data_IF_543583998042
#
_entry.id   IF_543583998042
#
_cell.length_a   1.000
_cell.length_b   1.000
_cell.length_c   1.000
_cell.angle_alpha   90.00
_cell.angle_beta   90.00
_cell.angle_gamma   90.00
#
_symmetry.space_group_name_H-M   'P 1'
#
loop_
_entity.id
_entity.type
_entity.pdbx_description
1 polymer ?
#
# COMPACT_ATOMS: atom_id res chain seq x y z
N UNK A 1 -20.70 -6.27 -20.28
CA UNK A 1 -19.09 -6.56 -20.72
C UNK A 1 -18.20 -6.15 -20.17
N UNK A 2 -18.62 -5.30 -18.68
CA UNK A 2 -17.33 -4.40 -17.86
C UNK A 2 -17.12 -5.87 -16.88
N UNK A 3 -17.95 -6.45 -16.02
CA UNK A 3 -17.59 -6.90 -14.81
C UNK A 3 -17.21 -8.40 -15.40
N UNK A 4 -16.98 -9.34 -16.40
CA UNK A 4 -16.28 -9.78 -16.72
C UNK A 4 -14.81 -9.78 -16.93
N UNK A 5 -14.62 -8.64 -17.55
CA UNK A 5 -12.89 -8.21 -18.26
C UNK A 5 -12.88 -7.71 -16.80
N UNK A 6 -13.37 -7.38 -15.66
CA UNK A 6 -12.87 -7.15 -14.19
C UNK A 6 -12.14 -8.28 -13.87
N UNK A 7 -13.32 -9.49 -13.44
CA UNK A 7 -13.15 -10.98 -12.97
C UNK A 7 -11.85 -11.36 -13.53
N UNK A 8 -12.03 -11.24 -14.92
CA UNK A 8 -11.03 -11.57 -16.11
C UNK A 8 -9.26 -11.11 -15.52
N UNK A 9 -9.06 -9.69 -15.16
CA UNK A 9 -8.16 -8.66 -14.77
C UNK A 9 -7.58 -9.69 -13.66
N UNK A 10 -9.10 -9.52 -12.64
CA UNK A 10 -8.32 -9.98 -10.93
C UNK A 10 -7.56 -11.31 -11.45
N UNK A 11 -8.26 -11.84 -11.92
CA UNK A 11 -7.92 -13.88 -11.84
C UNK A 11 -6.13 -13.80 -12.25
N UNK A 12 -6.15 -12.85 -13.57
CA UNK A 12 -4.71 -12.74 -14.09
C UNK A 12 -3.98 -12.68 -13.29
N UNK A 13 -4.26 -10.94 -12.92
CA UNK A 13 -3.50 -10.26 -11.89
C UNK A 13 -2.85 -11.54 -10.40
N UNK A 14 -3.88 -12.01 -10.29
CA UNK A 14 -3.82 -13.09 -8.71
C UNK A 14 -3.24 -14.10 -9.06
N UNK A 15 -3.05 -14.60 -10.33
CA UNK A 15 -2.40 -15.68 -10.67
C UNK A 15 -0.98 -15.33 -10.72
N UNK A 16 -0.44 -14.42 -11.78
CA UNK A 16 0.71 -14.00 -11.94
C UNK A 16 1.44 -13.35 -10.04
N UNK A 17 0.36 -12.49 -9.66
CA UNK A 17 0.51 -12.23 -8.17
C UNK A 17 1.22 -13.16 -7.33
N UNK A 18 0.48 -14.29 -7.14
CA UNK A 18 0.61 -15.15 -6.07
C UNK A 18 1.96 -16.66 -6.81
N UNK A 19 2.06 -16.58 -7.78
CA UNK A 19 3.33 -17.54 -8.42
C UNK A 19 4.31 -16.59 -8.12
N UNK A 20 4.65 -15.29 -8.29
CA UNK A 20 5.46 -14.54 -7.91
C UNK A 20 6.13 -14.41 -6.08
N UNK A 21 4.75 -14.43 -5.59
CA UNK A 21 4.80 -14.38 -4.65
C UNK A 21 5.56 -16.17 -3.54
N UNK A 22 4.97 -16.94 -4.01
CA UNK A 22 5.58 -18.13 -3.76
C UNK A 22 7.28 -18.63 -4.20
N UNK A 23 7.47 -17.79 -5.20
CA UNK A 23 8.44 -17.70 -5.92
C UNK A 23 9.67 -17.39 -4.94
N UNK A 24 9.41 -15.87 -4.31
CA UNK A 24 9.86 -15.00 -3.40
C UNK A 24 9.78 -15.43 -1.77
N UNK A 25 8.43 -16.26 -1.59
CA UNK A 25 8.84 -17.41 -0.25
C UNK A 25 9.65 -18.26 -0.18
N UNK A 26 9.91 -19.02 -1.42
CA UNK A 26 11.38 -20.15 -1.58
C UNK A 26 12.56 -19.68 -1.49
N UNK A 27 12.60 -18.25 -1.67
CA UNK A 27 13.67 -17.63 -1.76
C UNK A 27 14.24 -16.90 -0.24
N UNK A 28 13.35 -16.43 0.69
CA UNK A 28 13.20 -16.25 1.82
C UNK A 28 13.28 -14.80 1.78
N UNK A 29 12.84 -14.47 0.84
CA UNK A 29 12.35 -13.17 0.54
C UNK A 29 11.18 -12.43 1.97
N UNK A 30 11.59 -11.34 2.63
CA UNK A 30 10.66 -10.64 3.34
C UNK A 30 9.57 -9.86 2.82
N UNK A 31 8.39 -10.47 3.48
CA UNK A 31 6.87 -10.39 3.10
C UNK A 31 6.59 -10.31 1.73
N UNK A 32 6.99 -12.09 1.49
CA UNK A 32 7.35 -12.47 -0.02
C UNK A 32 6.00 -12.32 -0.93
N UNK A 33 4.39 -12.66 -0.08
CA UNK A 33 3.25 -12.38 -1.25
C UNK A 33 3.39 -10.89 -1.56
N UNK A 34 3.47 -9.94 -0.69
CA UNK A 34 3.81 -8.42 -0.70
C UNK A 34 5.06 -8.12 -1.64
N UNK A 35 6.32 -8.41 -1.53
CA UNK A 35 6.72 -7.99 -2.87
C UNK A 35 6.85 -8.76 -4.34
N UNK A 36 6.74 -10.27 -4.05
CA UNK A 36 6.33 -11.09 -5.24
C UNK A 36 5.30 -10.25 -6.08
N UNK A 37 4.53 -10.11 -5.07
CA UNK A 37 3.01 -9.42 -6.34
C UNK A 37 3.10 -8.42 -7.13
N UNK A 38 4.23 -7.28 -5.72
CA UNK A 38 4.59 -5.97 -6.44
C UNK A 38 5.16 -6.35 -7.82
N UNK A 39 6.59 -6.56 -7.56
CA UNK A 39 7.63 -7.20 -8.76
C UNK A 39 6.73 -8.02 -10.13
N UNK A 40 6.16 -9.33 -9.73
CA UNK A 40 6.27 -10.19 -10.46
C UNK A 40 4.84 -9.56 -11.06
N UNK A 41 4.48 -9.02 -11.50
CA UNK A 41 2.92 -8.11 -11.86
C UNK A 41 3.58 -6.97 -12.69
N UNK A 42 4.27 -6.43 -11.93
CA UNK A 42 5.55 -5.35 -12.32
C UNK A 42 5.91 -5.79 -13.84
N UNK A 43 6.83 -7.25 -13.56
CA UNK A 43 7.91 -7.08 -14.25
C UNK A 43 6.72 -8.06 -15.55
N UNK A 44 5.88 -8.56 -15.14
CA UNK A 44 5.00 -8.97 -16.11
C UNK A 44 4.54 -8.27 -17.38
N UNK A 45 4.14 -7.38 -17.15
CA UNK A 45 3.31 -5.86 -17.30
C UNK A 45 3.92 -4.96 -18.57
N UNK A 46 5.83 -5.11 -17.72
CA UNK A 46 6.51 -4.57 -17.99
C UNK A 46 7.10 -5.04 -19.44
N UNK A 47 7.12 -6.51 -19.66
CA UNK A 47 8.04 -7.61 -20.32
C UNK A 47 6.88 -7.70 -21.26
N UNK A 48 5.65 -7.70 -21.03
CA UNK A 48 4.34 -8.62 -22.08
C UNK A 48 3.56 -7.57 -22.32
N UNK A 49 3.53 -6.91 -23.12
CA UNK A 49 2.44 -5.89 -23.24
C UNK A 49 1.03 -6.17 -23.91
N UNK A 50 0.75 -8.04 -24.27
CA UNK A 50 0.15 -8.90 -24.56
C UNK A 50 -0.93 -8.45 -23.44
N UNK A 51 -0.21 -9.11 -21.93
CA UNK A 51 -1.05 -9.37 -20.66
C UNK A 51 -1.08 -8.32 -20.27
N UNK A 52 -0.55 -7.02 -20.34
CA UNK A 52 -0.59 -5.58 -19.75
C UNK A 52 -2.19 -5.06 -19.34
N UNK A 53 -2.73 -4.89 -20.55
CA UNK A 53 -4.68 -4.81 -20.57
C UNK A 53 -5.28 -5.65 -19.94
N UNK A 54 -5.12 -6.96 -19.00
CA UNK A 54 -5.64 -8.06 -18.53
C UNK A 54 -4.58 -7.72 -17.27
N UNK A 55 -4.11 -7.10 -16.93
CA UNK A 55 -3.34 -6.55 -15.38
C UNK A 55 -4.15 -5.70 -14.44
N UNK A 56 -4.46 -5.81 -13.49
CA UNK A 56 -5.51 -4.69 -12.37
C UNK A 56 -6.19 -5.57 -12.07
N UNK A 57 -6.18 -4.90 -10.25
CA UNK A 57 -7.32 -5.33 -9.29
C UNK A 57 -8.73 -4.38 -9.34
N UNK A 58 -9.63 -4.92 -9.94
CA UNK A 58 -11.11 -4.05 -9.77
C UNK A 58 -11.35 -2.77 -8.46
N UNK A 59 -11.69 -1.93 -8.09
CA UNK A 59 -12.17 -1.77 -7.16
C UNK A 59 -13.25 -2.42 -6.36
N UNK A 60 -14.00 -2.66 -6.51
CA UNK A 60 -15.39 -3.55 -6.25
C UNK A 60 -14.62 -4.95 -5.43
N UNK A 61 -13.42 -5.09 -5.75
CA UNK A 61 -12.70 -6.65 -5.24
C UNK A 61 -11.98 -5.82 -4.15
N UNK A 62 -10.81 -4.43 -4.60
CA UNK A 62 -9.82 -3.91 -3.26
C UNK A 62 -10.40 -3.47 -2.42
N UNK A 63 -11.70 -3.05 -2.53
CA UNK A 63 -12.37 -2.12 -1.13
C UNK A 63 -12.47 -3.43 -0.32
N UNK A 64 -13.29 -4.38 -0.53
CA UNK A 64 -13.91 -5.36 0.59
C UNK A 64 -12.21 -6.14 1.45
N UNK A 65 -11.08 -6.51 0.05
CA UNK A 65 -9.92 -6.59 1.09
C UNK A 65 -9.11 -6.10 1.49
N UNK A 66 -9.00 -4.39 1.31
CA UNK A 66 -8.99 -3.33 2.33
C UNK A 66 -9.33 -3.48 3.69
N UNK A 67 -10.86 -3.22 3.68
CA UNK A 67 -11.54 -2.97 4.92
C UNK A 67 -11.46 -4.37 5.64
N UNK A 68 -11.22 -5.49 5.17
CA UNK A 68 -11.09 -7.01 6.03
C UNK A 68 -9.56 -6.73 6.59
N UNK A 69 -8.34 -6.10 5.96
CA UNK A 69 -7.16 -6.00 6.16
C UNK A 69 -6.87 -4.67 7.26
N UNK A 70 -8.06 -3.60 7.08
CA UNK A 70 -7.46 -2.84 8.26
C UNK A 70 -8.50 -3.49 9.61
N UNK A 71 -9.38 -4.37 9.80
CA UNK A 71 -9.87 -5.04 10.62
C UNK A 71 -8.60 -5.83 11.12
N UNK A 72 -7.90 -6.62 10.63
CA UNK A 72 -6.86 -7.10 10.88
C UNK A 72 -5.34 -6.55 11.29
N UNK A 73 -5.78 -5.52 11.17
CA UNK A 73 -4.30 -4.09 11.61
C UNK A 73 -4.86 -3.63 12.80
N UNK A 74 -5.94 -3.48 12.87
CA UNK A 74 -6.80 -3.26 14.34
C UNK A 74 -6.24 -4.18 15.48
N UNK A 75 -6.60 -5.30 14.95
CA UNK A 75 -6.66 -6.23 15.99
C UNK A 75 -4.84 -6.43 17.05
N UNK A 76 -4.16 -5.87 16.50
CA UNK A 76 -2.91 -5.79 16.86
C UNK A 76 -2.49 -4.49 17.88
N UNK A 77 -3.86 -3.99 18.33
CA UNK A 77 -4.00 -2.92 19.15
C UNK A 77 -4.63 -3.91 20.32
N UNK A 78 -3.80 -4.43 21.50
CA UNK A 78 -4.76 -4.96 22.37
C UNK A 78 -4.78 -3.70 23.62
N UNK A 79 -4.90 -4.12 24.95
CA UNK A 79 -4.78 -3.42 26.07
C UNK A 79 -3.67 -3.47 26.89
N UNK A 80 -2.52 -4.32 26.38
CA UNK A 80 -1.44 -4.29 26.64
C UNK A 80 -0.21 -3.20 25.94
N UNK A 81 -0.49 -3.02 24.83
CA UNK A 81 -0.04 -2.23 23.75
C UNK A 81 -0.26 -1.15 24.32
N UNK A 82 -1.63 -0.67 24.81
CA UNK A 82 -1.96 0.74 25.10
C UNK A 82 -1.94 1.05 26.42
N UNK A 83 -1.55 0.29 28.16
CA UNK A 83 -0.60 0.35 28.95
C UNK A 83 0.60 1.29 28.36
N UNK A 84 1.42 1.02 27.40
CA UNK A 84 2.92 1.50 26.97
C UNK A 84 3.02 2.79 26.23
N UNK A 85 1.01 3.17 25.91
CA UNK A 85 1.63 4.94 25.26
C UNK A 85 1.93 5.88 25.65
N UNK A 86 2.35 6.21 26.53
CA UNK A 86 3.31 6.94 27.26
C UNK A 86 4.82 6.87 26.44
N UNK A 87 5.18 6.02 26.17
CA UNK A 87 6.58 5.52 25.52
C UNK A 87 6.17 5.97 24.14
N UNK A 88 5.13 6.05 23.24
CA UNK A 88 4.99 6.40 21.99
C UNK A 88 5.13 7.80 21.62
N UNK A 89 4.17 8.36 22.54
CA UNK A 89 4.26 10.29 22.17
C UNK A 89 5.60 10.64 21.53
N UNK A 90 6.89 9.95 22.26
CA UNK A 90 8.25 10.82 22.02
C UNK A 90 8.27 10.06 20.58
N UNK A 91 8.30 8.60 20.03
CA UNK A 91 7.95 7.96 18.74
C UNK A 91 7.41 8.69 17.91
N UNK A 92 5.94 8.50 18.19
CA UNK A 92 5.00 10.05 17.16
C UNK A 92 5.55 10.99 16.98
N UNK A 93 6.22 12.03 18.21
CA UNK A 93 6.64 13.28 17.70
C UNK A 93 7.71 13.06 16.74
N UNK A 94 8.83 12.07 16.48
CA UNK A 94 9.52 12.25 15.83
C UNK A 94 9.80 11.98 14.35
N UNK A 95 8.26 10.71 14.78
CA UNK A 95 7.64 10.36 13.19
C UNK A 95 7.42 11.26 12.54
N UNK A 96 6.25 12.32 13.16
CA UNK A 96 5.92 13.52 12.87
C UNK A 96 7.33 14.60 12.52
N UNK A 97 8.20 14.91 12.91
CA UNK A 97 8.77 16.11 12.63
C UNK A 97 9.50 15.49 11.48
N UNK A 98 10.00 14.18 11.43
CA UNK A 98 10.70 13.34 10.33
C UNK A 98 9.88 13.52 9.05
N UNK A 99 8.57 13.42 8.95
CA UNK A 99 7.48 13.48 7.64
C UNK A 99 7.33 14.89 7.15
N UNK A 100 7.47 15.66 8.43
CA UNK A 100 7.64 17.48 8.32
C UNK A 100 8.58 17.99 7.21
N UNK A 101 9.73 17.27 7.83
CA UNK A 101 11.34 17.37 7.14
C UNK A 101 11.94 17.24 5.84
N UNK A 102 11.03 15.60 5.79
CA UNK A 102 10.70 14.93 4.14
C UNK A 102 10.21 15.32 3.34
N UNK A 103 9.17 16.42 3.68
CA UNK A 103 8.25 17.37 2.82
C UNK A 103 8.81 18.36 2.27
N UNK A 104 9.31 19.09 3.61
CA UNK A 104 10.15 20.41 3.36
C UNK A 104 11.40 19.77 2.36
N UNK A 105 12.27 19.05 2.27
CA UNK A 105 13.09 18.46 1.37
C UNK A 105 12.50 18.56 0.53
N UNK A 106 11.51 17.70 0.54
CA UNK A 106 11.36 16.99 -1.09
C UNK A 106 10.72 18.29 -1.80
N UNK A 107 9.84 19.23 -1.69
CA UNK A 107 9.10 20.41 -1.66
C UNK A 107 10.58 21.27 -2.36
N UNK A 108 11.30 21.85 -1.61
CA UNK A 108 12.89 22.58 -1.88
C UNK A 108 13.37 21.72 -2.80
N UNK A 109 13.63 20.41 -3.25
CA UNK A 109 14.16 19.92 -3.97
C UNK A 109 13.43 20.19 -5.13
N UNK A 110 12.06 19.94 -5.51
CA UNK A 110 11.48 19.60 -6.46
C UNK A 110 11.29 21.28 -7.16
N UNK A 111 11.08 22.61 -6.06
CA UNK A 111 11.32 23.89 -6.50
C UNK A 111 12.93 23.93 -7.25
N UNK A 112 13.84 24.08 -6.16
CA UNK A 112 14.85 24.45 -6.48
C UNK A 112 15.82 24.04 -7.58
N UNK A 113 16.15 22.58 -7.35
CA UNK A 113 16.63 21.36 -8.74
C UNK A 113 15.86 21.65 -9.82
N UNK A 114 14.37 20.48 -9.12
CA UNK A 114 13.84 20.01 -10.73
C UNK A 114 12.66 21.75 -11.28
N UNK A 115 12.82 22.51 -10.98
CA UNK A 115 12.00 24.17 -11.12
C UNK A 115 10.57 23.40 -11.63
N UNK A 116 9.76 22.72 -10.45
CA UNK A 116 8.71 22.30 -11.08
C UNK A 116 7.79 23.72 -10.05
N UNK A 117 6.72 23.80 -10.52
CA UNK A 117 5.64 25.05 -9.59
C UNK A 117 5.46 24.81 -8.22
N UNK A 118 5.59 25.81 -7.47
CA UNK A 118 5.12 25.23 -6.07
C UNK A 118 4.37 24.31 -5.59
N UNK A 119 3.27 24.52 -6.28
CA UNK A 119 1.88 24.00 -6.05
C UNK A 119 2.05 22.85 -6.87
N UNK A 120 2.48 22.09 -8.04
CA UNK A 120 2.91 20.72 -7.67
C UNK A 120 3.77 20.19 -7.11
N UNK A 121 4.94 20.80 -6.83
CA UNK A 121 6.27 20.85 -6.13
C UNK A 121 5.60 20.29 -4.46
N UNK A 122 4.26 21.33 -4.04
CA UNK A 122 4.02 20.62 -2.42
C UNK A 122 2.64 19.73 -2.92
N UNK A 123 2.00 19.54 -3.59
CA UNK A 123 1.23 18.56 -3.86
C UNK A 123 1.89 16.54 -4.06
N UNK A 124 3.25 17.19 -5.09
CA UNK A 124 3.89 15.93 -4.68
C UNK A 124 4.61 15.38 -3.61
N UNK A 125 5.32 16.47 -2.48
CA UNK A 125 5.64 15.70 -1.39
C UNK A 125 4.82 15.73 -0.42
N UNK A 126 3.53 16.28 -0.59
CA UNK A 126 3.06 15.67 1.45
C UNK A 126 2.31 14.57 1.10
N UNK A 127 2.68 13.90 1.99
CA UNK A 127 1.79 12.50 2.36
C UNK A 127 0.79 12.98 3.01
N UNK A 128 -0.16 11.95 1.87
CA UNK A 128 -1.64 11.96 1.96
C UNK A 128 -2.11 10.43 1.16
N UNK A 129 -3.49 10.79 0.96
CA UNK A 129 -4.13 9.66 0.47
C UNK A 129 -3.93 9.89 -1.05
N UNK A 130 -3.09 9.17 -2.03
CA UNK A 130 -3.02 9.27 -3.36
C UNK A 130 -4.60 9.80 -3.74
N UNK A 131 -5.58 9.47 -3.60
CA UNK A 131 -6.96 9.77 -4.11
C UNK A 131 -7.92 11.11 -3.81
N UNK A 132 -7.28 11.65 -2.97
CA UNK A 132 -7.85 13.11 -2.65
C UNK A 132 -6.38 13.73 -3.15
N UNK A 133 -5.35 13.64 -2.88
CA UNK A 133 -4.28 14.38 -3.65
C UNK A 133 -4.36 14.28 -5.05
N UNK A 134 -4.89 13.81 -5.31
CA UNK A 134 -4.78 13.97 -7.60
C UNK A 134 -5.92 14.42 -7.55
N UNK A 135 -7.30 14.52 -6.92
CA UNK A 135 -8.25 15.09 -6.66
C UNK A 135 -7.99 16.77 -6.56
N UNK A 136 -7.39 16.61 -5.64
CA UNK A 136 -6.97 18.74 -5.67
C UNK A 136 -6.40 18.91 -6.64
N UNK A 137 -5.06 17.78 -6.98
CA UNK A 137 -4.25 18.06 -8.21
C UNK A 137 -5.01 18.62 -9.61
N UNK A 138 -5.98 17.72 -9.60
CA UNK A 138 -6.48 17.87 -11.18
C UNK A 138 -7.52 19.60 -11.12
N UNK A 139 -7.60 19.78 -10.04
CA UNK A 139 -7.97 21.30 -9.86
C UNK A 139 -6.96 22.15 -9.82
N UNK A 140 -6.14 22.07 -9.74
CA UNK A 140 -4.99 22.94 -9.15
C UNK A 140 -4.01 23.25 -10.32
N UNK A 141 -3.64 21.90 -10.89
CA UNK A 141 -2.91 21.96 -12.01
C UNK A 141 -2.69 21.17 -13.75
N UNK A 142 -2.50 21.33 -14.33
CA UNK A 142 -2.36 20.92 -15.89
C UNK A 142 -1.99 19.46 -15.66
N UNK A 143 -0.62 19.10 -14.94
CA UNK A 143 0.21 18.21 -15.02
C UNK A 143 0.07 17.33 -13.48
N UNK A 144 -1.35 16.83 -13.16
CA UNK A 144 -1.80 16.11 -12.46
C UNK A 144 -0.76 14.97 -12.05
N UNK A 145 -1.04 14.01 -13.52
CA UNK A 145 -0.04 12.39 -13.92
C UNK A 145 1.46 12.64 -13.08
N UNK A 146 2.15 13.84 -13.10
CA UNK A 146 3.52 14.01 -12.10
C UNK A 146 2.82 14.04 -10.65
N UNK A 147 2.05 14.41 -9.71
CA UNK A 147 1.51 14.51 -8.73
C UNK A 147 1.27 12.97 -8.75
N UNK A 148 0.53 11.44 -9.24
CA UNK A 148 0.44 10.65 -9.21
C UNK A 148 1.50 9.81 -9.58
N UNK A 149 2.89 10.02 -10.11
CA UNK A 149 3.23 9.39 -10.27
C UNK A 149 4.55 9.30 -9.29
N UNK A 150 5.16 10.76 -9.11
CA UNK A 150 5.41 11.38 -7.78
C UNK A 150 5.17 9.89 -6.36
N UNK A 151 3.41 10.12 -5.74
CA UNK A 151 2.75 9.37 -4.88
C UNK A 151 2.86 7.79 -5.31
N UNK A 152 2.96 7.21 -6.49
CA UNK A 152 2.97 6.41 -6.76
C UNK A 152 4.62 5.60 -6.38
N UNK A 153 5.61 6.12 -7.35
CA UNK A 153 7.07 5.89 -6.79
C UNK A 153 7.24 6.14 -5.11
N UNK A 154 6.69 6.67 -4.47
CA UNK A 154 6.75 7.05 -3.13
C UNK A 154 6.28 5.89 -2.44
N UNK A 155 5.28 5.23 -2.82
CA UNK A 155 4.24 4.27 -2.24
C UNK A 155 5.07 2.53 -2.90
N UNK A 156 5.54 2.84 -3.75
CA UNK A 156 6.62 1.34 -4.18
C UNK A 156 7.96 1.45 -3.43
N UNK A 157 8.25 2.51 -3.36
CA UNK A 157 9.63 2.84 -2.44
C UNK A 157 9.46 2.67 -0.62
N UNK A 158 8.98 2.85 -0.03
CA UNK A 158 7.91 2.58 1.49
C UNK A 158 7.63 1.02 1.37
N UNK A 159 7.30 0.26 0.22
CA UNK A 159 6.63 -0.85 0.40
C UNK A 159 7.65 -1.77 0.37
N UNK A 160 8.54 -1.59 -0.53
CA UNK A 160 10.16 -2.08 -0.53
C UNK A 160 11.42 -1.46 -0.12
N UNK A 161 11.79 -0.64 0.84
CA UNK A 161 12.39 -0.71 1.26
C UNK A 161 12.02 -0.96 3.09
N UNK A 162 10.74 -0.67 3.51
CA UNK A 162 10.55 -1.20 4.93
C UNK A 162 10.29 -3.07 5.35
N UNK A 163 10.48 -3.47 4.17
CA UNK A 163 11.02 -5.26 4.44
C UNK A 163 12.10 -4.94 4.29
N UNK A 164 12.87 -4.70 3.67
CA UNK A 164 14.34 -5.04 3.36
C UNK A 164 15.22 -4.18 4.56
N UNK A 165 14.98 -3.03 5.29
CA UNK A 165 15.14 -2.32 6.40
C UNK A 165 15.27 -2.92 7.48
N UNK A 166 14.29 -4.09 7.57
CA UNK A 166 13.37 -4.97 8.95
C UNK A 166 14.55 -6.02 8.51
N UNK A 167 14.57 -6.37 7.26
CA UNK A 167 15.83 -8.03 7.13
C UNK A 167 16.91 -7.22 7.66
N UNK A 168 17.00 -6.29 7.45
CA UNK A 168 18.90 -5.66 7.13
C UNK A 168 18.97 -5.70 9.07
N UNK A 169 18.24 -5.20 9.43
CA UNK A 169 18.14 -4.25 10.88
C UNK A 169 18.11 -5.41 11.94
N UNK A 170 17.18 -6.50 11.44
CA UNK A 170 16.82 -7.68 12.39
C UNK A 170 17.47 -9.30 12.04
N UNK A 171 18.03 -9.19 11.16
CA UNK A 171 18.79 -10.22 10.40
C UNK A 171 17.53 -11.31 9.85
N UNK A 172 18.45 -12.11 9.07
CA UNK A 172 17.63 -12.95 8.15
C UNK A 172 17.27 -14.36 8.58
N UNK A 173 17.43 -14.30 10.31
CA UNK A 173 16.39 -15.39 11.18
C UNK A 173 15.53 -14.28 11.81
N UNK A 174 14.81 -13.37 12.21
CA UNK A 174 13.46 -12.92 12.17
C UNK A 174 13.07 -12.61 10.89
N UNK A 175 13.25 -12.54 9.56
CA UNK A 175 12.25 -12.74 8.79
C UNK A 175 11.64 -13.93 8.64
N UNK A 176 12.88 -15.16 8.89
CA UNK A 176 12.42 -16.68 8.71
C UNK A 176 11.17 -17.08 9.76
N UNK A 177 11.30 -15.79 10.53
CA UNK A 177 10.34 -15.98 11.93
C UNK A 177 9.18 -15.44 11.27
N UNK A 178 9.29 -14.39 11.12
CA UNK A 178 8.13 -13.59 10.12
C UNK A 178 7.15 -14.49 9.07
N UNK A 179 7.97 -14.91 8.28
CA UNK A 179 7.18 -15.71 7.38
C UNK A 179 6.94 -16.75 8.01
N UNK A 180 7.28 -17.44 8.84
CA UNK A 180 7.17 -18.66 9.91
C UNK A 180 5.59 -18.79 10.63
N UNK A 181 5.47 -17.42 11.24
CA UNK A 181 4.35 -16.85 11.81
C UNK A 181 3.04 -16.97 10.97
N UNK A 182 3.23 -16.54 9.64
CA UNK A 182 2.39 -16.18 8.52
C UNK A 182 1.23 -17.27 8.70
N UNK A 183 2.54 -18.92 8.82
CA UNK A 183 1.85 -19.92 8.38
C UNK A 183 1.33 -20.36 9.58
N UNK A 184 1.76 -20.19 10.67
CA UNK A 184 1.00 -20.41 11.79
C UNK A 184 -0.11 -19.66 12.81
N UNK A 185 -0.49 -18.24 11.70
CA UNK A 185 -1.65 -18.04 11.56
C UNK A 185 -2.92 -19.19 11.48
N UNK A 186 -4.25 -18.80 12.36
CA UNK A 186 -5.43 -19.77 11.79
C UNK A 186 -5.90 -19.79 10.54
N UNK A 187 -6.30 -20.94 10.01
CA UNK A 187 -7.11 -20.61 8.97
C UNK A 187 -8.23 -20.57 8.61
N UNK A 188 -9.13 -20.06 7.37
CA UNK A 188 -10.74 -19.85 7.61
C UNK A 188 -11.14 -21.11 7.92
N UNK A 189 -10.89 -21.91 7.62
CA UNK A 189 -11.44 -23.10 7.62
C UNK A 189 -11.48 -23.48 9.47
N UNK A 190 -10.87 -23.55 10.12
CA UNK A 190 -10.27 -23.55 11.91
C UNK A 190 -10.75 -22.83 12.67
N UNK A 191 -11.60 -21.58 12.12
CA UNK A 191 -11.91 -20.28 12.47
C UNK A 191 -13.60 -20.47 12.71
N UNK A 192 -14.18 -20.57 14.09
CA UNK A 192 -15.54 -20.60 14.11
C UNK A 192 -16.75 -19.56 13.05
N UNK A 193 -17.44 -20.10 12.71
CA UNK A 193 -18.72 -19.24 12.27
C UNK A 193 -19.10 -17.79 12.32
N UNK A 194 -19.22 -17.61 13.95
CA UNK A 194 -19.32 -16.50 14.55
C UNK A 194 -17.83 -15.88 15.03
N UNK A 195 -17.02 -16.08 14.69
CA UNK A 195 -16.01 -15.34 14.45
C UNK A 195 -15.67 -14.76 13.03
N UNK A 196 -15.99 -15.17 12.20
CA UNK A 196 -15.77 -14.86 10.82
C UNK A 196 -17.13 -13.82 10.37
N UNK A 197 -18.21 -14.02 11.29
CA UNK A 197 -19.47 -12.98 11.14
C UNK A 197 -18.90 -11.54 12.15
N UNK A 198 -18.55 -11.51 13.10
CA UNK A 198 -17.59 -10.97 13.85
C UNK A 198 -16.76 -9.33 13.10
N UNK A 199 -15.90 -10.64 12.03
CA UNK A 199 -15.01 -10.09 11.39
C UNK A 199 -15.92 -9.03 10.50
N UNK A 200 -17.12 -10.14 9.62
CA UNK A 200 -17.74 -9.19 8.73
C UNK A 200 -18.37 -8.22 9.23
N UNK A 201 -18.59 -8.37 10.19
CA UNK A 201 -19.49 -7.72 10.81
C UNK A 201 -18.59 -6.09 11.24
N UNK A 202 -17.75 -6.26 11.67
CA UNK A 202 -16.67 -5.30 11.80
C UNK A 202 -16.05 -4.35 11.14
N UNK A 203 -16.19 -5.25 9.88
CA UNK A 203 -15.73 -4.52 7.96
C UNK A 203 -16.66 -3.39 8.13
N UNK A 204 -18.04 -3.36 8.09
CA UNK A 204 -19.47 -3.55 7.59
C UNK A 204 -19.29 -2.39 8.49
N UNK A 205 -19.98 -2.70 9.44
CA UNK A 205 -20.11 -1.09 10.21
C UNK A 205 -19.16 -0.64 10.68
N UNK A 206 -17.64 -0.34 10.85
CA UNK A 206 -17.38 0.17 10.51
C UNK A 206 -16.93 1.18 9.56
N UNK A 207 -16.82 0.63 8.17
CA UNK A 207 -17.23 1.25 7.07
C UNK A 207 -18.46 2.24 7.01
N UNK A 208 -19.31 1.87 7.43
CA UNK A 208 -20.90 2.60 7.48
C UNK A 208 -20.77 3.87 8.86
N UNK A 209 -19.96 3.40 9.39
CA UNK A 209 -19.74 4.80 10.63
C UNK A 209 -18.98 5.75 10.11
N UNK A 210 -18.08 5.20 9.22
CA UNK A 210 -16.93 5.91 8.51
C UNK A 210 -17.91 7.10 7.65
N UNK A 211 -18.34 6.24 7.08
CA UNK A 211 -19.36 7.22 5.85
C UNK A 211 -20.04 7.73 6.38
N UNK A 212 -21.33 7.39 7.61
CA UNK A 212 -21.80 8.98 7.82
C UNK A 212 -21.75 9.84 8.90
N UNK A 213 -19.95 10.08 9.21
CA UNK A 213 -18.82 10.24 9.93
C UNK A 213 -18.12 11.47 8.80
N UNK A 214 -18.64 10.81 7.74
CA UNK A 214 -17.89 11.94 6.68
C UNK A 214 -16.09 11.58 6.37
N UNK A 215 -15.96 10.53 7.42
CA UNK A 215 -14.05 10.08 7.47
C UNK A 215 -13.64 10.51 5.75
N UNK A 216 -12.33 11.00 6.19
CA UNK A 216 -11.75 10.47 4.76
C UNK A 216 -11.06 8.72 4.54
N UNK A 217 -10.96 8.00 3.51
CA UNK A 217 -10.79 6.93 3.39
C UNK A 217 -11.87 5.79 4.32
N UNK A 218 -13.32 6.26 4.03
CA UNK A 218 -14.13 5.26 4.89
C UNK A 218 -13.62 3.79 4.75
N UNK A 219 -13.65 3.85 4.48
CA UNK A 219 -12.80 1.86 3.71
C UNK A 219 -11.67 1.76 4.86
N UNK A 220 -11.02 2.09 4.87
CA UNK A 220 -9.64 1.98 5.29
C UNK A 220 -9.90 2.43 7.18
N UNK A 221 -10.11 3.50 7.57
CA UNK A 221 -10.15 3.98 8.87
C UNK A 221 -11.03 3.74 9.38
N UNK A 222 -12.64 3.64 8.68
CA UNK A 222 -13.60 3.19 9.49
C UNK A 222 -13.60 1.46 10.21
N UNK A 223 -12.77 0.34 9.41
CA UNK A 223 -12.53 -0.79 10.12
C UNK A 223 -11.82 -1.24 11.05
N UNK A 224 -10.84 0.01 10.57
CA UNK A 224 -9.39 -0.32 11.59
C UNK A 224 -9.99 0.44 12.84
N UNK A 225 -10.65 1.94 13.22
CA UNK A 225 -10.68 2.30 14.47
C UNK A 225 -11.73 1.53 15.00
N UNK A 226 -12.88 0.89 14.67
CA UNK A 226 -14.05 0.32 15.34
C UNK A 226 -13.13 -1.01 15.45
N UNK A 227 -11.97 -2.13 14.79
CA UNK A 227 -11.48 -2.95 15.35
C UNK A 227 -10.29 -2.74 16.17
N UNK A 228 -9.80 -1.03 16.35
CA UNK A 228 -9.20 -0.85 17.55
C UNK A 228 -9.95 -0.66 19.03
N UNK A 229 -11.34 -0.29 18.82
CA UNK A 229 -11.83 -0.09 20.08
C UNK A 229 -12.07 -1.02 20.70
N UNK A 230 -12.28 -2.38 19.69
CA UNK A 230 -13.68 -3.78 20.08
C UNK A 230 -12.33 -4.23 20.63
N UNK A 231 -10.96 -4.46 20.07
CA UNK A 231 -10.12 -5.24 20.90
C UNK A 231 -9.15 -4.29 22.09
N UNK A 232 -9.04 -3.27 22.05
CA UNK A 232 -8.50 -2.94 23.20
C UNK A 232 -9.60 -2.50 24.33
N UNK A 233 -10.80 -2.39 24.25
CA UNK A 233 -11.83 -2.69 24.88
C UNK A 233 -12.23 -4.50 25.50
N UNK A 234 -11.51 -5.00 24.82
CA UNK A 234 -11.62 -6.65 25.31
C UNK A 234 -13.04 -7.13 24.84
N UNK A 235 -13.71 -6.11 24.06
CA UNK A 235 -15.08 -6.91 23.48
C UNK A 235 -14.93 -7.69 22.28
N UNK A 236 -14.19 -7.52 21.68
CA UNK A 236 -13.69 -8.70 20.51
C UNK A 236 -12.20 -8.96 20.56
N UNK A 237 -12.03 -10.23 20.24
CA UNK A 237 -10.90 -11.43 20.26
C UNK A 237 -10.90 -11.94 18.71
N UNK A 238 -10.60 -10.99 17.82
CA UNK A 238 -10.24 -11.49 15.92
C UNK A 238 -9.06 -12.07 16.04
N UNK A 239 -8.65 -13.36 15.58
CA UNK A 239 -7.27 -13.72 15.44
C UNK A 239 -6.84 -13.34 13.84
N UNK A 240 -5.64 -12.79 13.32
CA UNK A 240 -5.10 -13.19 12.47
C UNK A 240 -5.35 -13.64 11.52
N UNK A 241 -6.10 -14.14 9.93
CA UNK A 241 -6.30 -15.17 9.33
C UNK A 241 -5.38 -15.01 8.23
N UNK A 242 -4.66 -16.20 8.25
CA UNK A 242 -3.41 -16.37 7.34
C UNK A 242 -3.96 -16.05 6.11
N UNK A 243 -4.68 -16.79 5.41
CA UNK A 243 -5.36 -16.89 3.99
C UNK A 243 -5.64 -14.82 3.70
N UNK A 244 -6.50 -14.48 4.48
CA UNK A 244 -6.82 -13.27 4.06
C UNK A 244 -5.38 -12.28 3.87
N UNK A 245 -4.39 -12.41 5.05
CA UNK A 245 -3.18 -11.53 5.21
C UNK A 245 -2.75 -12.04 3.57
N UNK A 246 -2.51 -13.33 3.10
CA UNK A 246 -2.01 -13.23 2.04
C UNK A 246 -2.69 -13.13 0.72
N UNK A 247 -3.98 -12.84 0.53
CA UNK A 247 -5.37 -12.14 0.12
C UNK A 247 -4.96 -10.47 -0.50
N UNK A 248 -4.65 -9.93 0.94
CA UNK A 248 -4.84 -8.67 1.02
C UNK A 248 -3.15 -8.26 0.30
N UNK A 249 -2.13 -8.95 0.69
CA UNK A 249 -0.69 -8.83 -0.02
C UNK A 249 -1.05 -9.05 -1.58
N UNK A 250 -1.31 -10.01 -1.90
CA UNK A 250 -1.68 -10.62 -3.60
C UNK A 250 -2.23 -9.01 -3.78
N UNK A 251 -3.75 -8.77 -3.36
CA UNK A 251 -4.24 -7.61 -3.82
C UNK A 251 -3.58 -6.25 -4.07
N UNK A 252 -3.32 -5.91 -2.80
CA UNK A 252 -2.27 -4.44 -2.83
C UNK A 252 -1.10 -4.28 -3.56
N UNK A 253 -0.47 -5.41 -3.96
CA UNK A 253 0.66 -5.68 -4.22
C UNK A 253 0.71 -5.71 -6.07
N UNK A 254 0.04 -6.45 -6.09
CA UNK A 254 -0.76 -6.74 -7.51
C UNK A 254 -1.32 -5.74 -8.41
N UNK A 255 -2.31 -4.98 -7.24
CA UNK A 255 -3.13 -3.44 -7.94
C UNK A 255 -1.77 -2.01 -7.94
N UNK A 256 -0.51 -2.43 -6.91
CA UNK A 256 0.44 -1.46 -7.25
C UNK A 256 1.38 -1.52 -8.51
N UNK A 257 1.32 -3.24 -8.56
CA UNK A 257 2.56 -3.90 -9.42
C UNK A 257 1.66 -3.59 -11.04
N UNK A 258 0.44 -3.24 -11.16
CA UNK A 258 -0.30 -3.15 -12.38
C UNK A 258 -0.24 -1.73 -12.65
N UNK A 259 -0.51 -1.07 -11.61
CA UNK A 259 -0.15 0.51 -12.36
C UNK A 259 1.57 0.83 -12.40
N UNK A 260 2.04 0.13 -11.63
CA UNK A 260 3.63 0.37 -12.07
C UNK A 260 4.14 -0.07 -14.17
N UNK A 261 2.99 -1.12 -14.23
CA UNK A 261 3.22 -1.56 -15.19
C UNK A 261 2.99 -0.81 -16.50
N UNK A 262 2.06 0.04 -16.01
CA UNK A 262 1.02 1.22 -17.34
C UNK A 262 2.26 1.79 -17.46
N UNK A 263 3.14 2.54 -16.67
CA UNK A 263 4.42 3.42 -16.93
C UNK A 263 5.41 2.39 -17.46
N UNK A 264 5.99 3.10 -18.47
CA UNK A 264 7.06 2.55 -19.21
C UNK A 264 8.14 2.68 -19.08
N UNK A 265 9.22 1.16 -18.44
CA UNK A 265 10.47 1.27 -17.85
C UNK A 265 11.72 2.22 -18.67
N UNK A 266 10.96 3.10 -19.36
CA UNK A 266 11.99 3.85 -20.12
C UNK A 266 11.52 5.46 -19.94
N UNK A 267 10.30 5.56 -19.66
CA UNK A 267 9.59 6.45 -19.21
C UNK A 267 10.00 6.54 -17.72
N UNK A 268 10.16 6.08 -16.75
CA UNK A 268 10.83 6.20 -15.76
C UNK A 268 11.91 6.16 -15.55
N UNK A 269 12.61 5.39 -16.23
CA UNK A 269 14.18 6.06 -16.27
C UNK A 269 14.63 6.77 -17.01
N UNK A 270 13.73 7.48 -18.02
CA UNK A 270 13.83 8.98 -18.45
C UNK A 270 13.29 10.54 -17.58
N UNK A 271 12.45 10.23 -17.28
CA UNK A 271 12.07 10.80 -15.46
C UNK A 271 12.83 10.65 -15.01
N UNK A 272 13.52 10.11 -14.37
CA UNK A 272 14.72 9.61 -13.33
C UNK A 272 15.70 10.59 -13.79
N UNK A 273 16.41 10.07 -15.03
CA UNK A 273 17.67 10.71 -15.76
C UNK A 273 17.74 11.62 -16.53
N UNK A 274 16.42 11.60 -17.87
CA UNK A 274 16.51 12.55 -18.86
C UNK A 274 15.91 14.40 -18.25
N UNK A 275 15.72 14.39 -16.99
CA UNK A 275 15.25 16.05 -16.34
C UNK A 275 16.51 15.87 -16.24
N UNK A 276 17.55 15.58 -16.33
CA UNK A 276 19.36 15.76 -16.03
C UNK A 276 19.64 16.21 -17.89
N UNK A 277 18.98 16.05 -19.09
CA UNK A 277 19.46 16.27 -20.20
C UNK A 277 18.53 17.62 -20.77
N UNK A 278 17.72 17.68 -20.24
CA UNK A 278 16.77 19.17 -20.91
C UNK A 278 17.33 20.26 -20.26
N UNK A 279 18.04 20.38 -19.30
CA UNK A 279 17.93 21.32 -18.30
C UNK A 279 19.38 21.28 -19.11
N UNK A 280 20.14 20.39 -19.58
CA UNK A 280 21.17 21.19 -20.68
C UNK A 280 21.38 21.55 -21.48
N UNK A 281 20.12 21.40 -22.42
CA UNK A 281 20.21 21.79 -23.92
C UNK A 281 19.22 23.08 -23.93
N UNK A 282 18.53 23.50 -22.71
CA UNK A 282 18.29 25.36 -23.18
C UNK A 282 19.20 26.15 -22.06
N UNK A 283 20.62 25.40 -22.01
CA UNK A 283 21.48 26.30 -21.67
C UNK A 283 22.55 26.44 -22.53
N UNK A 284 22.54 25.71 -23.74
CA UNK A 284 23.61 25.91 -25.30
C UNK A 284 22.24 26.24 -26.35
N UNK A 285 21.19 26.95 -26.27
CA UNK A 285 20.28 27.83 -27.50
C UNK A 285 20.14 29.11 -26.97
#
# INVERSE_FOLDING_TARGET
MGVAKDCLKIVVTSAVALTAGLICESVGVPAPYLMGSLFGVWVVGGSLPAVQPYLGIARWFHVPVVMGLSVLIGTSFNPELIAHINGWAATLGVMLVTTAIATIVGMFWLVRIRHYPITEAFLSSVPGGQAEILMIAREHTEKDYVVALFHLVRVVLVFCSTPLLLAVTQGHLAVAQSNFVLHQMPTFLSLPLWVLSMFLMTALAGYLIARLLHMPMPHLLGPLCLSIVLHVTGALDIPRISEFVILAQVAIGGAIGARLAQVQFRELYSYCLLYTSDAADEWIG
#
